data_IF_640095129727
#
_entry.id   IF_640095129727
#
_cell.length_a   1.000
_cell.length_b   1.000
_cell.length_c   1.000
_cell.angle_alpha   90.00
_cell.angle_beta   90.00
_cell.angle_gamma   90.00
#
_symmetry.space_group_name_H-M   'P 1'
#
loop_
_entity.id
_entity.type
_entity.pdbx_description
1 polymer ?
#
# COMPACT_ATOMS: atom_id res chain seq x y z
N UNK A 1 10.45 -11.87 5.82
CA UNK A 1 8.73 -11.86 6.28
C UNK A 1 8.30 -10.84 5.17
N UNK A 2 7.16 -11.32 4.99
CA UNK A 2 6.82 -10.84 3.47
C UNK A 2 6.28 -9.65 3.44
N UNK A 3 6.60 -8.51 3.70
CA UNK A 3 6.13 -6.98 3.85
C UNK A 3 6.90 -6.27 3.08
N UNK A 4 8.20 -6.45 2.98
CA UNK A 4 8.60 -6.21 1.57
C UNK A 4 7.59 -6.76 0.27
N UNK A 5 7.26 -6.33 -0.88
CA UNK A 5 7.08 -7.44 -1.69
C UNK A 5 7.14 -6.65 -3.11
N UNK A 6 7.37 -7.64 -4.12
CA UNK A 6 8.34 -7.41 -5.40
C UNK A 6 6.97 -6.59 -6.41
N UNK A 7 6.61 -5.91 -6.95
CA UNK A 7 6.24 -4.47 -7.42
C UNK A 7 5.60 -5.31 -8.46
N UNK A 8 6.02 -6.08 -9.06
CA UNK A 8 5.32 -7.52 -10.14
C UNK A 8 4.22 -8.32 -9.28
N UNK A 9 4.52 -8.52 -8.23
CA UNK A 9 3.58 -9.42 -7.30
C UNK A 9 1.91 -8.79 -7.35
N UNK A 10 2.15 -7.54 -7.43
CA UNK A 10 0.59 -6.15 -7.74
C UNK A 10 0.26 -6.53 -8.90
N UNK A 11 -1.22 -6.60 -9.56
CA UNK A 11 -1.82 -6.02 -10.47
C UNK A 11 -2.91 -4.61 -9.78
N UNK A 12 -2.60 -3.76 -10.20
CA UNK A 12 -3.32 -2.65 -10.60
C UNK A 12 -4.73 -2.80 -11.44
N UNK A 13 -6.51 -3.33 -10.89
CA UNK A 13 -7.65 -3.14 -11.63
C UNK A 13 -8.12 -2.01 -12.37
N UNK A 14 -8.83 -1.42 -10.87
CA UNK A 14 -9.58 -0.43 -11.10
C UNK A 14 -9.40 0.66 -9.85
N UNK A 15 -9.01 2.24 -10.61
CA UNK A 15 -9.20 3.14 -9.99
C UNK A 15 -10.20 3.62 -9.17
N UNK A 16 -10.02 3.59 -8.08
CA UNK A 16 -11.00 4.07 -6.49
C UNK A 16 -11.26 5.71 -6.47
N UNK A 17 -9.85 6.43 -6.39
CA UNK A 17 -10.05 6.90 -6.65
C UNK A 17 -8.99 8.53 -6.44
N UNK A 18 -8.54 9.38 -6.44
CA UNK A 18 -7.32 10.31 -6.10
C UNK A 18 -7.73 11.38 -5.30
N UNK A 19 -6.19 11.61 -4.49
CA UNK A 19 -6.07 12.17 -3.73
C UNK A 19 -5.28 13.34 -3.87
N UNK A 20 -4.56 14.54 -2.91
CA UNK A 20 -3.65 15.03 -2.87
C UNK A 20 -2.26 14.38 -2.91
N UNK A 21 -1.41 13.62 -2.31
CA UNK A 21 -0.94 12.25 -2.06
C UNK A 21 -0.41 11.60 -3.35
N UNK A 22 -1.91 11.00 -4.23
CA UNK A 22 -1.60 9.85 -5.11
C UNK A 22 -2.86 9.25 -5.39
N UNK A 23 -3.21 8.34 -5.73
CA UNK A 23 -3.77 7.47 -6.55
C UNK A 23 -4.56 6.00 -5.68
N UNK A 24 -5.71 5.52 -5.26
CA UNK A 24 -5.65 4.37 -4.12
C UNK A 24 -6.96 3.76 -5.95
N UNK A 25 -6.43 2.33 -5.84
CA UNK A 25 -6.54 1.41 -6.88
C UNK A 25 -7.20 -0.19 -6.30
N UNK A 26 -8.74 -0.49 -6.44
CA UNK A 26 -8.35 -2.31 -5.99
C UNK A 26 -7.19 -2.71 -6.87
N UNK A 27 -6.95 -3.69 -6.39
CA UNK A 27 -5.64 -4.88 -7.27
C UNK A 27 -5.67 -6.22 -6.63
N UNK A 28 -4.68 -6.43 -7.37
CA UNK A 28 -4.80 -8.25 -7.06
C UNK A 28 -3.39 -8.46 -6.43
N UNK A 29 -3.22 -9.20 -5.67
CA UNK A 29 -1.94 -10.10 -4.81
C UNK A 29 -1.75 -11.13 -5.39
N UNK A 30 -0.33 -11.70 -5.52
CA UNK A 30 -0.13 -12.57 -6.12
C UNK A 30 -0.90 -13.51 -7.02
N UNK A 31 -2.05 -12.69 -7.61
CA UNK A 31 -3.06 -13.16 -8.46
C UNK A 31 -4.34 -13.67 -7.75
N UNK A 32 -4.46 -13.96 -6.17
CA UNK A 32 -5.38 -14.93 -5.49
C UNK A 32 -5.68 -13.38 -4.67
N UNK A 33 -5.41 -12.61 -4.35
CA UNK A 33 -5.77 -11.96 -2.80
C UNK A 33 -6.09 -10.45 -3.44
N UNK A 34 -7.48 -9.72 -2.98
CA UNK A 34 -7.96 -9.00 -3.78
C UNK A 34 -7.45 -7.73 -2.44
N UNK A 35 -6.79 -6.72 -2.81
CA UNK A 35 -6.14 -5.32 -1.85
C UNK A 35 -6.94 -4.13 -2.51
N UNK A 36 -6.57 -3.11 -1.78
CA UNK A 36 -6.67 -1.40 -2.12
C UNK A 36 -5.04 -1.35 -2.45
N UNK A 37 -4.89 -0.66 -2.97
CA UNK A 37 -3.51 -0.38 -3.42
C UNK A 37 -3.46 1.47 -3.45
N UNK A 38 -2.62 2.16 -2.70
CA UNK A 38 -2.47 3.50 -2.59
C UNK A 38 -1.32 3.31 -3.04
N UNK A 39 -1.03 4.16 -4.20
CA UNK A 39 0.64 5.20 -5.13
C UNK A 39 0.43 6.13 -4.22
N UNK A 40 1.71 6.69 -4.00
CA UNK A 40 2.18 7.50 -3.76
C UNK A 40 2.92 8.27 -5.47
N UNK A 41 2.84 9.98 -5.50
CA UNK A 41 3.32 10.75 -6.78
C UNK A 41 4.67 10.75 -6.03
N UNK A 42 5.41 10.59 -7.31
CA UNK A 42 7.10 11.14 -7.27
C UNK A 42 7.25 12.38 -6.44
N UNK A 43 8.25 12.50 -5.29
CA UNK A 43 8.54 13.95 -5.04
C UNK A 43 7.08 14.27 -4.08
N UNK A 44 6.56 13.56 -3.59
CA UNK A 44 4.64 14.00 -2.41
C UNK A 44 5.80 13.88 -0.90
N UNK A 45 6.62 12.91 -0.73
CA UNK A 45 7.20 12.42 0.48
C UNK A 45 8.33 11.39 0.08
N UNK A 46 9.24 11.60 1.30
CA UNK A 46 10.52 10.52 0.97
C UNK A 46 10.37 9.20 1.63
N UNK A 47 10.42 8.04 0.31
CA UNK A 47 10.48 6.77 0.85
C UNK A 47 10.90 6.70 2.20
N UNK A 48 12.08 6.79 3.23
CA UNK A 48 12.21 6.85 4.34
C UNK A 48 11.32 7.28 5.34
N UNK A 49 10.57 8.42 5.30
CA UNK A 49 9.57 8.89 6.04
C UNK A 49 8.41 7.88 5.63
N UNK A 50 7.86 7.40 4.21
CA UNK A 50 7.06 6.38 4.24
C UNK A 50 7.41 4.94 5.02
N UNK A 51 8.35 4.64 4.96
CA UNK A 51 8.63 3.54 5.33
C UNK A 51 8.81 3.24 7.23
N UNK A 52 8.67 4.70 7.61
CA UNK A 52 8.45 4.84 9.36
C UNK A 52 7.34 4.73 9.84
N UNK A 53 6.99 5.58 8.87
CA UNK A 53 5.16 5.59 9.01
C UNK A 53 4.49 4.13 9.01
N UNK A 54 4.35 3.43 7.80
CA UNK A 54 4.49 2.00 7.74
C UNK A 54 4.51 0.90 8.81
N UNK A 55 5.72 1.49 9.30
CA UNK A 55 6.27 0.31 10.47
C UNK A 55 5.58 0.62 11.61
N UNK A 56 5.28 1.94 11.78
CA UNK A 56 3.99 2.34 13.02
C UNK A 56 2.68 1.42 13.04
N UNK A 57 2.28 1.39 11.43
CA UNK A 57 0.88 1.20 10.77
C UNK A 57 0.60 -0.56 10.83
N UNK A 58 2.05 -0.55 10.55
CA UNK A 58 1.98 -2.51 11.02
C UNK A 58 2.06 -2.74 12.57
N UNK A 59 2.23 -1.93 13.62
CA UNK A 59 2.19 -2.61 14.88
C UNK A 59 0.31 -2.44 15.08
N UNK A 60 -0.25 -1.43 14.58
CA UNK A 60 -1.61 -1.60 14.61
C UNK A 60 -2.82 -2.46 13.77
N UNK A 61 -2.94 -3.10 14.65
CA UNK A 61 -3.69 -4.63 14.62
C UNK A 61 -5.46 -4.27 15.71
N UNK A 62 -6.37 -4.12 14.91
CA UNK A 62 -7.69 -3.51 15.95
C UNK A 62 -8.77 -3.95 14.88
N UNK A 63 -9.98 -4.90 15.28
CA UNK A 63 -11.57 -4.50 14.15
C UNK A 63 -11.64 -3.26 13.16
N UNK A 64 -11.48 -2.38 14.34
CA UNK A 64 -12.26 -1.07 13.82
C UNK A 64 -10.77 -0.53 12.79
N UNK A 65 -9.86 -0.90 12.60
CA UNK A 65 -8.79 -0.55 11.75
C UNK A 65 -7.90 -1.19 10.76
N UNK A 66 -8.32 -0.07 9.11
CA UNK A 66 -7.89 -0.89 8.10
C UNK A 66 -6.62 -1.43 8.21
N UNK A 67 -6.46 -2.81 8.14
CA UNK A 67 -4.86 -3.23 8.20
C UNK A 67 -3.68 -3.37 7.28
N UNK A 68 -2.51 -2.69 7.33
CA UNK A 68 -1.88 -2.58 6.22
C UNK A 68 -0.74 -4.02 6.06
N UNK A 69 -1.44 -4.43 5.11
CA UNK A 69 -0.82 -6.01 4.57
C UNK A 69 0.79 -5.73 4.28
N UNK A 70 1.19 -4.78 2.90
CA UNK A 70 2.50 -5.03 2.67
C UNK A 70 2.71 -3.44 2.25
N UNK A 71 3.97 -3.42 1.85
CA UNK A 71 4.44 -1.99 1.44
C UNK A 71 5.34 -2.37 -0.02
N UNK A 72 6.24 -1.51 -1.07
CA UNK A 72 6.42 -2.17 -2.13
C UNK A 72 7.90 -1.07 -1.91
N UNK A 73 9.04 -1.31 -2.01
CA UNK A 73 10.06 -0.68 -1.91
C UNK A 73 11.08 -0.46 -3.53
#
# INVERSE_FOLDING_TARGET
DAWEIPRESLRLDVKLGQGCFGEVWTGTWNGTTKVAIKTLKPGTMMPEAFLQEAQIMKKLRHDKLVPLYAVVS
#
